data_IF_736563316095
#
_entry.id   IF_736563316095
#
_cell.length_a   1.000
_cell.length_b   1.000
_cell.length_c   1.000
_cell.angle_alpha   90.00
_cell.angle_beta   90.00
_cell.angle_gamma   90.00
#
_symmetry.space_group_name_H-M   'P 1'
#
loop_
_entity.id
_entity.type
_entity.pdbx_description
1 polymer ?
#
# COMPACT_ATOMS: atom_id res chain seq x y z
N UNK A 1 -45.44 -18.74 8.29
CA UNK A 1 -44.54 -17.98 7.29
C UNK A 1 -43.27 -17.74 7.32
N UNK A 2 -43.23 -18.85 6.42
CA UNK A 2 -41.69 -19.46 6.14
C UNK A 2 -40.98 -18.95 4.81
N UNK A 3 -40.06 -18.10 5.11
CA UNK A 3 -39.29 -17.01 4.33
C UNK A 3 -38.58 -18.29 3.41
N UNK A 4 -38.92 -18.30 1.98
CA UNK A 4 -38.51 -19.10 0.99
C UNK A 4 -36.97 -18.11 0.79
N UNK A 5 -35.53 -18.36 1.14
CA UNK A 5 -34.55 -18.26 0.57
C UNK A 5 -34.57 -18.65 -0.90
N UNK A 6 -34.34 -18.35 -2.06
CA UNK A 6 -34.63 -18.60 -3.48
C UNK A 6 -33.21 -18.57 -3.15
N UNK A 7 -32.57 -19.62 -3.80
CA UNK A 7 -31.26 -19.95 -4.11
C UNK A 7 -30.69 -19.10 -5.19
N UNK A 8 -29.88 -18.09 -5.36
CA UNK A 8 -29.19 -16.95 -6.47
C UNK A 8 -29.67 -18.49 -7.77
N UNK A 9 -30.03 -17.82 -9.01
CA UNK A 9 -29.55 -18.74 -10.13
C UNK A 9 -28.33 -18.88 -10.54
N UNK A 10 -27.89 -19.93 -11.14
CA UNK A 10 -26.74 -20.29 -11.26
C UNK A 10 -26.02 -19.11 -12.27
N UNK A 11 -26.63 -18.46 -12.94
CA UNK A 11 -26.66 -17.30 -14.02
C UNK A 11 -26.18 -16.14 -12.94
N UNK A 12 -27.45 -15.99 -12.10
CA UNK A 12 -26.64 -14.80 -10.96
C UNK A 12 -25.26 -15.14 -10.23
N UNK A 13 -24.80 -16.16 -10.08
CA UNK A 13 -23.59 -16.45 -9.09
C UNK A 13 -22.86 -16.09 -10.23
N UNK A 14 -22.62 -17.17 -11.26
CA UNK A 14 -21.53 -16.85 -12.42
C UNK A 14 -21.10 -14.87 -12.82
N UNK A 15 -22.25 -14.42 -12.65
CA UNK A 15 -22.08 -12.74 -13.08
C UNK A 15 -21.49 -12.28 -11.72
N UNK A 16 -22.11 -12.77 -10.65
CA UNK A 16 -21.53 -11.99 -8.89
C UNK A 16 -19.72 -12.18 -8.94
N UNK A 17 -19.77 -13.36 -9.20
CA UNK A 17 -18.13 -14.09 -8.85
C UNK A 17 -17.72 -13.48 -10.23
N UNK A 18 -17.94 -12.85 -11.13
CA UNK A 18 -17.44 -11.78 -12.59
C UNK A 18 -16.95 -10.88 -11.79
N UNK A 19 -17.92 -10.39 -11.01
CA UNK A 19 -18.13 -8.89 -10.69
C UNK A 19 -16.58 -8.67 -9.95
N UNK A 20 -16.88 -9.98 -8.97
CA UNK A 20 -16.26 -10.08 -7.38
C UNK A 20 -14.77 -10.10 -7.88
N UNK A 21 -14.58 -10.79 -8.91
CA UNK A 21 -12.96 -11.38 -9.97
C UNK A 21 -12.44 -9.81 -10.33
N UNK A 22 -13.23 -9.00 -11.12
CA UNK A 22 -13.08 -8.01 -11.93
C UNK A 22 -12.51 -7.04 -10.77
N UNK A 23 -13.46 -6.50 -9.95
CA UNK A 23 -13.27 -5.44 -8.58
C UNK A 23 -12.02 -6.11 -7.43
N UNK A 24 -11.66 -7.36 -7.54
CA UNK A 24 -10.38 -7.98 -6.94
C UNK A 24 -9.22 -7.40 -7.87
N UNK A 25 -9.53 -7.32 -9.13
CA UNK A 25 -8.00 -6.99 -10.01
C UNK A 25 -7.86 -5.69 -10.09
N UNK A 26 -8.98 -4.59 -10.40
CA UNK A 26 -9.14 -3.26 -9.92
C UNK A 26 -8.36 -3.08 -8.93
N UNK A 27 -8.53 -3.64 -7.57
CA UNK A 27 -8.08 -3.20 -5.97
C UNK A 27 -6.91 -3.68 -6.21
N UNK A 28 -6.01 -4.38 -6.63
CA UNK A 28 -5.03 -4.68 -6.64
C UNK A 28 -4.35 -4.13 -7.27
N UNK A 29 -4.53 -3.71 -8.48
CA UNK A 29 -4.69 -2.27 -8.81
C UNK A 29 -4.00 -0.82 -8.19
N UNK A 30 -5.19 -0.64 -7.75
CA UNK A 30 -5.56 0.62 -6.87
C UNK A 30 -5.04 0.38 -5.82
N UNK A 31 -4.53 -0.87 -4.82
CA UNK A 31 -4.29 -1.38 -3.27
C UNK A 31 -2.58 -0.53 -3.57
N UNK A 32 -1.67 0.08 -3.93
CA UNK A 32 -0.82 1.28 -3.92
C UNK A 32 -1.01 2.20 -3.17
N UNK A 33 -2.40 2.81 -3.30
CA UNK A 33 -3.16 4.72 -3.45
C UNK A 33 -4.20 4.89 -1.97
N UNK A 34 -4.61 4.06 -1.54
CA UNK A 34 -6.44 4.26 -1.23
C UNK A 34 -6.43 4.58 0.08
N UNK A 35 -4.81 4.85 1.32
CA UNK A 35 -5.27 5.30 2.44
C UNK A 35 -4.43 6.82 2.51
N UNK A 36 -4.95 7.56 3.51
CA UNK A 36 -3.42 9.07 3.39
C UNK A 36 -2.20 8.11 4.15
N UNK A 37 -1.34 7.74 3.08
CA UNK A 37 -0.41 6.91 4.25
C UNK A 37 0.39 8.19 4.69
N UNK A 38 0.31 7.94 6.10
CA UNK A 38 1.24 8.91 7.13
C UNK A 38 2.71 9.41 6.32
N UNK A 39 3.28 10.31 6.22
CA UNK A 39 4.48 10.60 5.47
C UNK A 39 5.09 10.60 7.24
N UNK A 40 6.17 9.79 7.41
CA UNK A 40 7.40 10.08 8.57
C UNK A 40 8.11 10.39 8.13
N UNK A 41 8.74 11.35 9.26
CA UNK A 41 10.24 12.00 9.36
C UNK A 41 11.19 10.78 9.38
N UNK A 42 12.05 11.52 9.34
CA UNK A 42 13.70 10.56 9.08
C UNK A 42 13.52 9.65 10.51
N UNK A 43 13.64 10.01 11.49
CA UNK A 43 13.54 9.22 13.10
C UNK A 43 12.40 8.54 13.25
N UNK A 44 11.59 8.59 12.54
CA UNK A 44 10.47 8.23 12.83
C UNK A 44 10.47 6.69 12.02
N UNK A 45 10.87 6.55 10.95
CA UNK A 45 11.10 5.54 10.02
C UNK A 45 12.22 4.96 10.42
N UNK A 46 13.20 5.34 10.86
CA UNK A 46 14.32 4.91 11.47
C UNK A 46 13.19 3.75 12.44
N UNK A 47 12.81 4.37 13.28
CA UNK A 47 11.98 4.06 14.84
C UNK A 47 11.56 2.58 14.54
N UNK A 48 10.43 2.72 13.07
CA UNK A 48 9.69 1.73 12.38
C UNK A 48 10.69 0.27 11.89
N UNK A 49 11.57 0.76 11.34
CA UNK A 49 12.28 -0.28 10.65
C UNK A 49 13.84 -0.69 11.70
N UNK A 50 13.77 0.21 12.82
CA UNK A 50 14.85 -0.42 13.98
C UNK A 50 16.54 -0.11 13.42
N UNK A 51 16.60 0.97 12.53
CA UNK A 51 17.66 1.53 11.94
C UNK A 51 18.28 2.43 12.94
N UNK A 52 19.68 2.58 12.05
CA UNK A 52 20.16 4.24 12.78
C UNK A 52 19.56 5.16 11.84
N UNK A 53 19.19 6.30 12.43
CA UNK A 53 19.02 7.53 11.76
C UNK A 53 19.61 8.17 10.55
N UNK A 54 21.36 7.53 10.93
CA UNK A 54 22.28 7.51 9.53
C UNK A 54 22.17 7.55 8.57
N UNK A 55 21.86 5.93 8.72
CA UNK A 55 21.33 4.47 7.48
C UNK A 55 19.81 5.54 6.76
N UNK A 56 19.25 6.37 7.27
CA UNK A 56 17.84 6.89 6.46
C UNK A 56 18.39 8.13 5.30
N UNK A 57 19.43 8.76 5.83
CA UNK A 57 19.72 9.97 5.40
C UNK A 57 20.58 9.40 4.32
N UNK A 58 21.85 8.53 4.59
CA UNK A 58 22.57 7.98 3.86
C UNK A 58 21.88 7.30 2.62
N UNK A 59 20.91 6.45 2.54
CA UNK A 59 19.75 5.98 1.65
C UNK A 59 18.95 6.57 0.92
N UNK A 60 18.46 7.77 1.18
CA UNK A 60 17.94 9.54 1.14
C UNK A 60 18.89 10.01 0.29
N UNK A 61 20.40 10.70 0.71
CA UNK A 61 21.21 11.11 0.16
C UNK A 61 21.54 9.98 -1.27
N UNK A 62 21.88 9.03 -1.41
CA UNK A 62 22.02 8.09 -2.30
C UNK A 62 20.65 7.45 -3.34
N UNK A 63 19.94 7.73 -3.36
CA UNK A 63 18.96 7.77 -4.18
C UNK A 63 18.32 6.58 -4.10
N UNK A 64 18.21 5.51 -2.88
CA UNK A 64 18.18 4.17 -2.66
C UNK A 64 16.84 3.69 -2.03
N UNK A 65 16.48 4.91 -1.70
CA UNK A 65 15.02 5.11 -0.93
C UNK A 65 14.41 6.10 -1.35
N UNK A 66 12.36 5.95 -2.01
CA UNK A 66 11.87 7.00 -2.07
C UNK A 66 11.72 8.21 -1.27
N UNK A 67 12.06 8.89 -1.36
CA UNK A 67 11.89 10.44 -0.67
C UNK A 67 11.38 11.43 -0.94
N UNK A 68 10.04 11.78 -0.96
CA UNK A 68 9.38 12.96 -0.82
C UNK A 68 10.25 14.11 -0.31
N UNK A 69 10.17 15.74 -1.53
CA UNK A 69 10.81 16.71 -0.65
C UNK A 69 9.82 16.87 -0.35
N UNK A 70 9.34 17.87 0.52
CA UNK A 70 8.26 19.31 1.32
C UNK A 70 9.14 20.13 1.27
N UNK A 71 10.19 21.31 0.58
CA UNK A 71 10.83 22.08 0.66
C UNK A 71 12.03 21.98 1.50
N UNK A 72 12.29 22.63 2.67
CA UNK A 72 13.55 21.79 3.17
C UNK A 72 13.37 20.65 3.97
N UNK A 73 12.55 20.29 3.96
CA UNK A 73 11.91 19.02 4.91
C UNK A 73 11.87 17.76 4.09
N UNK A 74 12.41 16.49 4.60
CA UNK A 74 12.43 14.92 3.30
C UNK A 74 11.26 14.53 4.30
N UNK A 75 10.29 13.83 3.51
CA UNK A 75 9.54 12.32 4.08
C UNK A 75 9.20 10.98 3.49
N UNK A 76 9.07 10.43 4.16
CA UNK A 76 9.15 8.79 3.46
C UNK A 76 7.39 7.88 4.19
N UNK A 77 6.95 7.55 2.73
CA UNK A 77 6.36 6.52 2.88
C UNK A 77 6.53 4.95 3.56
N UNK A 78 6.47 4.56 4.38
CA UNK A 78 6.99 3.14 5.00
C UNK A 78 6.99 2.30 4.07
N UNK A 79 5.46 2.10 3.11
CA UNK A 79 5.35 1.36 2.33
C UNK A 79 6.30 1.04 1.10
N UNK A 80 6.39 2.22 0.34
CA UNK A 80 7.22 2.58 -0.70
C UNK A 80 8.34 2.13 -0.31
N UNK A 81 9.38 2.77 0.81
CA UNK A 81 11.13 2.34 1.52
C UNK A 81 10.73 0.94 1.19
N UNK A 82 9.61 0.30 2.34
CA UNK A 82 9.96 -1.38 1.81
C UNK A 82 9.85 -2.18 0.84
N UNK A 83 8.44 -1.71 -0.21
CA UNK A 83 8.94 -2.06 -2.05
C UNK A 83 10.56 -2.13 -2.13
N UNK A 84 10.94 -0.67 -2.02
CA UNK A 84 12.03 -0.42 -2.65
C UNK A 84 12.95 -1.29 -2.39
N UNK A 85 13.52 -1.83 -1.14
CA UNK A 85 14.10 -2.47 -0.51
C UNK A 85 14.00 -4.25 -1.25
N UNK A 86 12.50 -4.58 -1.75
CA UNK A 86 12.47 -6.24 -1.68
C UNK A 86 12.70 -6.29 -3.72
N UNK A 87 13.47 -5.09 -4.18
CA UNK A 87 13.91 -5.39 -5.70
C UNK A 87 15.52 -5.34 -5.53
N UNK A 88 16.43 -5.60 -4.59
CA UNK A 88 17.91 -5.65 -4.45
C UNK A 88 18.22 -6.94 -4.28
#
# INVERSE_FOLDING_TARGET
>A
MSESSNPPSLLGQAILDAIREAVKEALREVGANGKPQELLAPEELAKRLKLPVSWVYEQSRQGNIPTHRLGRYIRFDLHEVLASQKKS
#
